data_IF_187323450777
#
_entry.id   IF_187323450777
#
_cell.length_a   1.000
_cell.length_b   1.000
_cell.length_c   1.000
_cell.angle_alpha   90.00
_cell.angle_beta   90.00
_cell.angle_gamma   90.00
#
_symmetry.space_group_name_H-M   'P 1'
#
loop_
_entity.id
_entity.type
_entity.pdbx_description
1 polymer ?
#
# COMPACT_ATOMS: atom_id res chain seq x y z
N UNK A 1 14.24 6.85 30.32
CA UNK A 1 12.86 7.26 30.85
C UNK A 1 12.82 8.64 29.98
N UNK A 2 12.09 8.83 29.32
CA UNK A 2 11.69 10.10 28.50
C UNK A 2 10.74 10.77 29.48
N UNK A 3 11.42 12.35 28.87
CA UNK A 3 9.98 13.87 29.19
C UNK A 3 10.26 14.32 28.17
N UNK A 4 9.13 15.11 28.69
CA UNK A 4 8.68 16.17 27.64
C UNK A 4 9.20 17.23 28.08
N UNK A 5 9.71 17.80 26.84
CA UNK A 5 10.48 19.11 27.04
C UNK A 5 10.02 20.34 27.43
N UNK A 6 8.26 20.29 26.89
CA UNK A 6 7.74 21.48 27.38
C UNK A 6 6.93 21.13 28.79
N UNK A 7 6.78 19.97 29.37
CA UNK A 7 5.82 20.08 30.62
C UNK A 7 7.35 19.51 31.09
N UNK A 8 8.19 18.67 31.25
CA UNK A 8 8.65 18.34 31.53
C UNK A 8 8.93 16.90 32.63
N UNK A 9 7.16 16.82 32.35
CA UNK A 9 6.66 15.38 32.60
C UNK A 9 6.75 14.16 31.84
N UNK A 10 6.69 12.80 32.52
CA UNK A 10 7.01 11.98 31.47
C UNK A 10 6.04 11.40 30.86
N UNK A 11 6.58 11.15 29.38
CA UNK A 11 6.10 10.48 28.22
C UNK A 11 5.13 9.42 28.63
N UNK A 12 4.15 8.65 27.81
CA UNK A 12 3.27 7.47 28.34
C UNK A 12 4.05 6.29 26.97
N UNK A 13 4.70 5.78 27.08
CA UNK A 13 5.27 4.35 26.61
C UNK A 13 4.30 3.54 25.77
N UNK A 14 3.45 3.72 25.14
CA UNK A 14 2.52 2.99 24.58
C UNK A 14 3.24 2.36 23.46
N UNK A 15 2.72 1.28 22.79
CA UNK A 15 3.13 0.34 22.10
C UNK A 15 3.60 0.74 20.20
N UNK A 16 2.67 1.94 20.38
CA UNK A 16 2.57 2.77 19.11
C UNK A 16 3.87 3.86 18.50
N UNK A 17 4.05 4.14 18.08
CA UNK A 17 4.98 4.96 17.33
C UNK A 17 5.00 6.27 17.32
N UNK A 18 3.91 6.63 18.11
CA UNK A 18 3.84 8.32 18.40
C UNK A 18 2.63 8.07 19.94
N UNK A 19 3.37 9.04 20.79
CA UNK A 19 3.58 9.50 22.00
C UNK A 19 2.70 10.54 22.53
N UNK A 20 1.91 10.36 23.12
CA UNK A 20 1.37 11.73 23.78
C UNK A 20 2.17 12.10 25.20
N UNK A 21 2.30 13.47 25.48
CA UNK A 21 2.87 14.25 26.45
C UNK A 21 0.60 13.68 27.30
N UNK A 22 1.59 13.27 28.90
CA UNK A 22 0.81 13.39 29.97
C UNK A 22 0.29 14.61 30.72
N UNK A 23 1.40 15.77 30.88
CA UNK A 23 0.60 17.08 30.46
C UNK A 23 -0.34 17.88 30.04
N UNK A 24 -0.35 19.46 30.51
CA UNK A 24 -1.25 20.01 30.05
C UNK A 24 -1.33 20.48 28.82
N UNK A 25 0.12 20.00 27.95
CA UNK A 25 0.22 20.37 26.80
C UNK A 25 -0.37 19.57 25.77
N UNK A 26 -0.97 18.75 25.99
CA UNK A 26 -1.28 18.10 25.15
C UNK A 26 -0.94 17.08 24.10
N UNK A 27 0.54 17.75 23.91
CA UNK A 27 1.15 17.63 22.41
C UNK A 27 1.52 15.73 22.20
N UNK A 28 1.29 16.06 20.70
CA UNK A 28 1.80 14.30 20.43
C UNK A 28 2.98 14.38 19.61
N UNK A 29 3.87 13.00 19.79
CA UNK A 29 5.48 13.24 19.17
C UNK A 29 5.63 11.90 18.88
N UNK A 30 6.52 11.79 17.68
CA UNK A 30 6.87 10.55 17.42
C UNK A 30 8.08 10.15 18.15
N UNK A 31 7.98 8.66 18.86
CA UNK A 31 9.11 8.39 19.71
C UNK A 31 10.42 8.53 19.18
N UNK A 32 11.15 8.65 17.98
CA UNK A 32 12.23 8.57 17.29
C UNK A 32 12.78 10.32 17.79
N UNK A 33 11.82 11.33 17.83
CA UNK A 33 11.68 12.78 18.14
C UNK A 33 12.14 13.07 19.38
N UNK A 34 11.42 11.85 20.62
CA UNK A 34 11.44 12.17 21.48
C UNK A 34 13.06 11.35 22.48
N UNK A 35 14.14 10.47 21.71
CA UNK A 35 14.73 9.77 22.05
C UNK A 35 16.49 9.88 21.69
N UNK A 36 16.08 11.21 20.56
CA UNK A 36 17.26 11.74 20.07
C UNK A 36 17.45 12.98 20.50
N UNK A 37 18.26 13.45 21.08
CA UNK A 37 18.96 14.69 21.28
C UNK A 37 19.58 15.12 19.81
N UNK A 38 18.97 16.04 18.90
CA UNK A 38 19.06 16.32 17.59
C UNK A 38 19.93 17.52 17.77
N UNK A 39 21.07 17.89 17.63
CA UNK A 39 22.16 18.33 17.26
C UNK A 39 21.08 19.61 16.58
N UNK A 40 20.90 20.78 17.76
CA UNK A 40 20.32 22.26 16.63
C UNK A 40 19.10 22.41 16.42
N UNK A 41 18.44 21.38 16.40
CA UNK A 41 16.76 21.64 16.17
C UNK A 41 16.15 20.41 16.68
N UNK A 42 15.30 21.04 17.64
CA UNK A 42 14.54 19.95 18.83
C UNK A 42 13.03 19.16 18.34
N UNK A 43 12.59 18.86 17.00
CA UNK A 43 11.76 18.16 16.33
C UNK A 43 11.43 17.84 14.55
N UNK A 44 11.42 17.05 14.40
CA UNK A 44 10.77 16.95 12.72
C UNK A 44 10.45 17.81 12.19
N UNK A 45 9.91 18.48 11.40
CA UNK A 45 9.04 19.21 10.32
C UNK A 45 7.60 19.47 10.38
N UNK A 46 7.42 17.53 10.54
CA UNK A 46 5.90 17.50 11.65
C UNK A 46 5.34 17.98 12.45
N UNK A 47 6.63 17.22 13.51
CA UNK A 47 6.05 17.84 15.24
C UNK A 47 6.14 19.37 14.90
N UNK A 48 7.19 20.04 14.33
CA UNK A 48 6.88 21.64 14.55
C UNK A 48 5.62 22.11 14.05
N UNK A 49 5.28 21.53 12.98
CA UNK A 49 3.94 21.98 12.32
C UNK A 49 2.92 22.14 13.42
N UNK A 50 2.87 20.75 14.21
CA UNK A 50 2.10 20.19 15.24
C UNK A 50 2.27 21.87 16.32
N UNK A 51 3.24 22.24 16.35
CA UNK A 51 2.91 23.65 17.26
C UNK A 51 1.67 24.95 16.52
N UNK A 52 1.80 24.73 15.08
CA UNK A 52 0.47 25.46 15.14
C UNK A 52 -0.83 24.83 15.29
N UNK A 53 -1.48 24.26 16.34
CA UNK A 53 -2.48 24.35 16.87
C UNK A 53 -2.92 25.25 17.39
N UNK A 54 -3.85 25.99 16.83
CA UNK A 54 -4.49 27.10 17.67
C UNK A 54 -4.16 26.88 19.45
N UNK A 55 -3.64 27.89 20.02
CA UNK A 55 -3.08 28.35 21.24
C UNK A 55 -5.31 28.18 21.42
N UNK A 56 -5.73 27.40 22.35
CA UNK A 56 -7.14 27.79 23.19
C UNK A 56 -6.48 28.34 23.93
N UNK A 57 -6.62 29.83 24.30
CA UNK A 57 -6.14 30.56 25.49
C UNK A 57 -7.15 30.70 26.25
N UNK A 58 -7.04 29.67 27.18
CA UNK A 58 -8.05 30.30 28.05
C UNK A 58 -7.54 31.47 29.22
N UNK A 59 -7.61 31.74 28.52
CA UNK A 59 -8.00 33.22 29.35
C UNK A 59 -9.60 34.12 29.37
N UNK A 60 -9.69 34.54 30.63
CA UNK A 60 -11.02 35.36 30.85
C UNK A 60 -10.90 36.78 29.39
N UNK A 61 -11.47 36.08 28.35
CA UNK A 61 -11.48 37.42 27.22
C UNK A 61 -13.00 37.74 28.20
N UNK A 62 -12.97 38.51 29.27
CA UNK A 62 -13.91 39.93 29.18
C UNK A 62 -14.24 39.97 27.95
N UNK A 63 -15.28 39.65 27.21
CA UNK A 63 -16.02 40.46 26.42
C UNK A 63 -16.32 41.84 26.98
N UNK A 64 -14.54 43.18 26.81
CA UNK A 64 -15.42 44.50 26.50
C UNK A 64 -15.32 44.47 24.81
N UNK A 65 -17.20 44.31 25.13
CA UNK A 65 -17.49 44.64 23.80
C UNK A 65 -16.77 46.49 23.78
N UNK A 66 -16.26 46.61 22.95
CA UNK A 66 -16.30 47.77 22.97
C UNK A 66 -17.74 48.78 21.81
N UNK A 67 -18.49 49.37 22.14
CA UNK A 67 -19.55 49.98 21.72
C UNK A 67 -19.68 50.70 20.54
N UNK A 68 -18.34 51.18 20.17
CA UNK A 68 -18.32 52.24 19.15
C UNK A 68 -17.31 51.87 18.13
N UNK A 69 -17.44 51.73 16.62
CA UNK A 69 -16.96 51.83 15.59
C UNK A 69 -16.97 50.39 14.90
N UNK A 70 -17.64 49.67 15.11
CA UNK A 70 -17.72 48.44 13.74
C UNK A 70 -18.79 49.25 12.87
N UNK A 71 -18.39 49.76 11.95
CA UNK A 71 -19.19 50.65 10.71
C UNK A 71 -19.61 49.37 10.01
N UNK A 72 -20.65 49.52 9.56
CA UNK A 72 -21.53 48.22 9.03
C UNK A 72 -20.57 47.57 7.49
N UNK A 73 -19.57 48.39 6.73
CA UNK A 73 -18.98 48.36 6.26
C UNK A 73 -17.76 47.64 6.30
N UNK A 74 -17.34 47.88 7.49
CA UNK A 74 -15.95 46.88 8.00
C UNK A 74 -16.88 45.35 7.89
N UNK A 75 -17.79 45.06 8.44
CA UNK A 75 -18.65 43.86 8.83
C UNK A 75 -19.16 42.88 7.20
N UNK A 76 -19.72 44.32 6.37
CA UNK A 76 -19.78 43.92 5.30
C UNK A 76 -18.32 43.36 4.30
N UNK A 77 -17.26 43.62 4.68
CA UNK A 77 -16.35 43.41 4.06
C UNK A 77 -15.69 42.52 4.64
N UNK A 78 -15.77 41.81 5.86
CA UNK A 78 -15.64 40.71 6.64
C UNK A 78 -15.99 39.07 6.05
N UNK A 79 -17.67 39.89 5.86
CA UNK A 79 -18.86 38.94 5.40
C UNK A 79 -18.30 38.38 3.49
N UNK A 80 -17.62 39.19 3.19
CA UNK A 80 -17.14 39.32 1.22
C UNK A 80 -16.18 38.32 1.44
N UNK A 81 -15.04 38.78 2.55
CA UNK A 81 -13.82 38.16 2.65
C UNK A 81 -13.95 36.53 2.84
N UNK A 82 -15.12 35.96 3.90
CA UNK A 82 -15.76 35.08 4.08
C UNK A 82 -16.12 33.89 3.04
N UNK A 83 -17.22 34.89 2.48
CA UNK A 83 -17.85 34.50 1.08
C UNK A 83 -16.78 33.73 0.16
N UNK A 84 -15.73 34.84 -0.02
CA UNK A 84 -14.63 34.41 -1.27
C UNK A 84 -13.97 33.09 -0.73
N UNK A 85 -13.77 33.33 0.74
CA UNK A 85 -13.19 31.69 1.28
C UNK A 85 -14.36 29.98 1.11
N UNK A 86 -15.70 30.74 1.33
CA UNK A 86 -16.36 29.54 1.07
C UNK A 86 -16.44 28.68 -0.35
N UNK A 87 -16.82 29.66 -1.47
CA UNK A 87 -16.42 29.75 -2.66
C UNK A 87 -15.01 29.02 -3.41
N UNK A 88 -14.01 29.36 -3.07
CA UNK A 88 -12.88 28.66 -3.07
C UNK A 88 -12.81 27.24 -2.98
N UNK A 89 -13.42 26.79 -1.22
CA UNK A 89 -13.46 25.81 -1.35
C UNK A 89 -14.73 24.59 -1.98
N UNK A 90 -15.71 25.62 -2.20
CA UNK A 90 -16.67 24.59 -2.83
C UNK A 90 -16.03 23.89 -4.02
N UNK A 91 -15.60 24.72 -5.14
CA UNK A 91 -14.60 24.79 -5.95
C UNK A 91 -13.70 23.53 -5.84
N UNK A 92 -13.11 23.38 -5.11
CA UNK A 92 -11.91 22.70 -4.50
C UNK A 92 -12.79 20.85 -3.95
N UNK A 93 -13.54 21.45 -3.52
CA UNK A 93 -14.36 19.87 -2.94
C UNK A 93 -14.81 19.17 -4.64
N UNK A 94 -15.49 20.11 -5.27
CA UNK A 94 -15.96 19.82 -6.87
C UNK A 94 -14.89 18.87 -7.66
N UNK A 95 -13.87 19.64 -7.51
CA UNK A 95 -12.84 18.98 -8.14
C UNK A 95 -12.35 18.02 -7.97
N UNK A 96 -12.00 17.88 -6.24
CA UNK A 96 -12.20 16.33 -5.26
C UNK A 96 -13.20 15.37 -5.41
N UNK A 97 -14.23 15.76 -5.80
CA UNK A 97 -15.61 15.24 -6.03
C UNK A 97 -15.06 14.18 -7.67
N UNK A 98 -15.16 14.98 -8.49
CA UNK A 98 -14.67 14.60 -9.75
C UNK A 98 -13.59 13.40 -10.28
N UNK A 99 -12.42 13.71 -9.09
CA UNK A 99 -11.15 13.02 -8.96
C UNK A 99 -11.62 11.43 -7.79
N UNK A 100 -12.82 11.50 -7.31
CA UNK A 100 -12.86 10.31 -6.60
C UNK A 100 -13.91 9.45 -6.92
N UNK A 101 -14.83 10.53 -8.25
CA UNK A 101 -15.41 9.43 -9.20
C UNK A 101 -15.02 8.73 -9.78
N UNK A 102 -13.80 9.44 -10.44
CA UNK A 102 -12.91 8.99 -11.65
C UNK A 102 -12.02 7.54 -10.72
N UNK A 103 -11.68 7.91 -9.85
CA UNK A 103 -11.18 6.93 -8.88
C UNK A 103 -11.43 5.49 -8.65
N UNK A 104 -13.24 6.03 -8.18
CA UNK A 104 -14.09 4.54 -8.73
C UNK A 104 -14.04 3.98 -9.66
N UNK A 105 -14.77 4.62 -10.81
CA UNK A 105 -14.10 3.97 -11.99
C UNK A 105 -13.60 3.00 -11.99
N UNK A 106 -12.36 3.54 -11.97
CA UNK A 106 -10.95 2.93 -12.71
C UNK A 106 -10.79 1.80 -11.70
N UNK A 107 -11.01 1.83 -10.46
CA UNK A 107 -11.39 0.73 -9.47
C UNK A 107 -11.67 -0.44 -9.99
N UNK A 108 -13.14 -0.08 -10.16
CA UNK A 108 -14.06 -0.87 -10.52
C UNK A 108 -13.71 -1.70 -11.92
N UNK A 109 -13.73 -0.81 -12.74
CA UNK A 109 -12.57 -1.76 -14.12
C UNK A 109 -11.91 -2.58 -14.18
N UNK A 110 -10.31 -1.95 -12.50
CA UNK A 110 -9.69 -3.17 -12.85
C UNK A 110 -9.83 -4.48 -11.66
N UNK A 111 -11.23 -4.24 -10.91
CA UNK A 111 -11.72 -5.40 -10.34
C UNK A 111 -12.75 -6.46 -11.05
N UNK A 112 -13.13 -5.76 -11.99
CA UNK A 112 -13.97 -6.87 -13.21
C UNK A 112 -12.74 -7.78 -14.25
N UNK A 113 -11.82 -6.83 -14.61
CA UNK A 113 -10.00 -7.55 -15.52
C UNK A 113 -9.69 -8.23 -14.52
N UNK A 114 -9.50 -8.21 -13.54
CA UNK A 114 -8.94 -9.44 -12.04
C UNK A 114 -9.69 -10.29 -12.05
N UNK A 115 -11.03 -10.74 -11.85
CA UNK A 115 -11.77 -11.38 -11.88
C UNK A 115 -11.94 -12.37 -13.56
N UNK A 116 -12.35 -11.49 -14.76
CA UNK A 116 -12.05 -12.14 -15.72
C UNK A 116 -10.58 -12.86 -15.52
N UNK A 117 -9.68 -12.21 -15.96
CA UNK A 117 -8.15 -12.75 -15.82
C UNK A 117 -8.14 -13.95 -14.67
N UNK A 118 -8.75 -14.07 -13.54
CA UNK A 118 -8.46 -15.06 -12.60
C UNK A 118 -9.53 -16.36 -12.98
N UNK A 119 -10.78 -16.40 -14.06
CA UNK A 119 -11.50 -17.14 -14.47
C UNK A 119 -10.39 -17.84 -15.68
N UNK A 120 -10.04 -17.18 -16.39
CA UNK A 120 -8.62 -17.48 -17.37
C UNK A 120 -7.74 -18.16 -17.17
N UNK A 121 -7.25 -17.67 -16.18
CA UNK A 121 -6.22 -18.69 -14.54
C UNK A 121 -6.43 -19.99 -14.67
N UNK A 122 -7.62 -20.04 -14.03
CA UNK A 122 -8.21 -21.23 -13.58
C UNK A 122 -8.60 -22.35 -14.79
N UNK A 123 -8.83 -22.04 -15.74
CA UNK A 123 -9.24 -22.77 -16.98
C UNK A 123 -8.06 -22.96 -17.26
N UNK A 124 -6.81 -22.36 -17.75
CA UNK A 124 -5.36 -22.71 -17.91
C UNK A 124 -4.91 -23.77 -17.60
N UNK A 125 -4.50 -23.58 -15.71
CA UNK A 125 -4.40 -24.77 -14.93
C UNK A 125 -5.08 -26.08 -14.80
N UNK A 126 -6.61 -26.31 -15.18
CA UNK A 126 -7.23 -27.59 -15.25
C UNK A 126 -6.91 -28.23 -16.51
N UNK A 127 -6.56 -27.19 -17.82
CA UNK A 127 -5.83 -27.61 -19.10
C UNK A 127 -4.76 -28.18 -18.98
N UNK A 128 -3.81 -27.82 -18.52
CA UNK A 128 -2.54 -27.75 -18.08
C UNK A 128 -2.00 -29.34 -17.00
N UNK A 129 -3.13 -29.40 -16.20
CA UNK A 129 -3.50 -30.74 -15.33
C UNK A 129 -3.79 -31.90 -16.45
N UNK A 130 -4.75 -31.66 -17.20
CA UNK A 130 -5.05 -32.57 -18.15
C UNK A 130 -4.28 -33.15 -18.91
N UNK A 131 -3.65 -32.12 -19.80
CA UNK A 131 -1.96 -32.41 -20.75
C UNK A 131 -1.14 -32.82 -19.99
N UNK A 132 -0.90 -32.72 -18.55
CA UNK A 132 0.41 -33.58 -18.39
C UNK A 132 -0.33 -35.08 -17.97
N UNK A 133 -1.70 -35.32 -17.39
CA UNK A 133 -2.08 -36.84 -17.13
C UNK A 133 -1.79 -37.52 -18.60
N UNK A 134 -2.52 -36.63 -19.59
CA UNK A 134 -2.08 -37.85 -20.78
C UNK A 134 -0.92 -37.84 -21.82
N UNK A 135 0.27 -36.91 -21.18
CA UNK A 135 1.41 -36.85 -21.56
C UNK A 135 2.23 -37.86 -20.77
N UNK A 136 1.64 -38.69 -19.61
CA UNK A 136 2.58 -38.77 -18.78
C UNK A 136 1.97 -40.53 -19.29
N UNK A 137 0.40 -40.50 -19.29
CA UNK A 137 0.08 -41.73 -19.82
C UNK A 137 0.74 -42.34 -21.18
N UNK A 138 0.71 -40.97 -22.07
CA UNK A 138 1.62 -41.30 -23.11
C UNK A 138 3.06 -42.12 -23.46
N UNK A 139 3.97 -41.68 -21.97
CA UNK A 139 5.18 -41.82 -21.98
C UNK A 139 5.30 -43.06 -21.56
N UNK A 140 4.35 -43.87 -20.82
CA UNK A 140 4.15 -44.79 -20.09
C UNK A 140 3.70 -46.15 -20.80
N UNK A 141 3.02 -45.70 -22.20
CA UNK A 141 2.97 -46.73 -22.96
C UNK A 141 3.99 -46.38 -24.33
N UNK A 142 4.27 -45.43 -24.37
CA UNK A 142 5.78 -45.68 -25.07
C UNK A 142 7.40 -47.05 -24.57
N UNK A 143 6.98 -46.28 -23.55
CA UNK A 143 7.94 -47.41 -22.56
C UNK A 143 7.51 -49.00 -23.06
N UNK A 144 6.50 -48.83 -22.87
CA UNK A 144 5.65 -50.33 -22.65
C UNK A 144 6.09 -51.20 -24.12
N UNK A 145 5.88 -49.89 -25.29
CA UNK A 145 6.21 -50.98 -26.20
C UNK A 145 7.38 -50.66 -26.73
N UNK A 146 8.69 -50.07 -26.30
CA UNK A 146 10.05 -50.10 -26.40
C UNK A 146 10.70 -51.13 -26.00
N UNK A 147 10.06 -51.73 -24.80
CA UNK A 147 10.53 -53.02 -23.47
C UNK A 147 9.97 -53.88 -24.47
N UNK A 148 8.33 -54.36 -24.87
CA UNK A 148 8.06 -55.50 -25.53
C UNK A 148 9.13 -55.53 -26.86
N UNK A 149 9.86 -54.38 -27.80
CA UNK A 149 10.75 -54.53 -28.61
C UNK A 149 11.88 -55.32 -28.45
N UNK A 150 12.83 -54.90 -27.63
CA UNK A 150 13.61 -54.95 -26.72
C UNK A 150 13.36 -56.68 -26.58
N UNK A 151 12.60 -57.02 -25.62
CA UNK A 151 12.63 -58.49 -25.16
C UNK A 151 12.47 -59.45 -26.91
N UNK A 152 12.26 -59.23 -27.86
CA UNK A 152 12.03 -59.39 -28.90
C UNK A 152 13.62 -59.66 -29.86
N UNK A 153 14.22 -58.94 -29.10
CA UNK A 153 15.79 -58.91 -29.89
C UNK A 153 16.53 -59.56 -28.89
N UNK A 154 17.49 -60.37 -30.18
CA UNK A 154 18.75 -60.94 -29.61
C UNK A 154 19.73 -60.32 -29.68
N UNK A 155 20.91 -59.76 -29.03
CA UNK A 155 22.11 -59.25 -28.75
C UNK A 155 22.88 -60.34 -29.05
N UNK A 156 23.99 -60.56 -29.99
CA UNK A 156 25.11 -61.36 -29.77
C UNK A 156 26.13 -60.81 -29.61
N UNK A 157 26.64 -60.85 -28.44
CA UNK A 157 28.40 -60.29 -28.47
C UNK A 157 29.51 -61.48 -29.01
N UNK A 158 30.66 -60.65 -29.55
CA UNK A 158 31.67 -61.67 -29.76
C UNK A 158 31.70 -62.34 -30.85
N UNK A 159 31.17 -61.99 -31.56
CA UNK A 159 31.17 -62.56 -32.88
C UNK A 159 32.11 -62.07 -34.30
N UNK A 160 33.38 -63.21 -34.60
CA UNK A 160 33.96 -62.87 -35.32
C UNK A 160 33.96 -62.17 -36.54
N UNK A 161 33.94 -61.09 -37.72
CA UNK A 161 33.64 -60.82 -38.31
C UNK A 161 34.17 -61.37 -39.68
N UNK A 162 33.79 -61.97 -40.28
CA UNK A 162 33.61 -62.87 -41.53
C UNK A 162 33.59 -62.37 -42.81
N UNK A 163 34.64 -61.83 -43.92
CA UNK A 163 34.76 -60.89 -44.80
C UNK A 163 33.23 -60.81 -45.95
N UNK A 164 32.67 -62.16 -45.66
CA UNK A 164 31.78 -62.82 -46.64
C UNK A 164 30.58 -62.73 -46.39
N UNK A 165 30.30 -62.22 -45.31
CA UNK A 165 28.70 -61.92 -44.96
C UNK A 165 27.61 -60.72 -45.28
N UNK A 166 27.10 -61.35 -45.92
CA UNK A 166 25.68 -59.92 -46.63
C UNK A 166 24.87 -59.81 -45.76
N UNK A 167 25.97 -58.22 -45.01
CA UNK A 167 25.18 -57.59 -43.83
C UNK A 167 24.83 -56.38 -44.37
N UNK A 168 24.31 -56.18 -45.68
CA UNK A 168 23.66 -55.16 -46.06
C UNK A 168 22.18 -54.93 -45.26
N UNK A 169 22.17 -53.81 -45.10
CA UNK A 169 20.78 -53.23 -44.25
C UNK A 169 21.12 -51.65 -44.76
#
# INVERSE_FOLDING_TARGET
MVQCKKCNLFVSLVKDDIVKCKGECGNVYHKKCVNKKFMNNATCDDCQLNKCSPKQSGDDVKLILNPREESGENVLAEVNKKLAVIYNMDKKIEELTKSVEFYADMYQSLLEYKEESQKKIKALEQKNVYLEKCNKALEERVQEIEMRDKEKNLEIHGLEKCGNENTKQ
#
